data_IF_996091815484
#
_entry.id   IF_996091815484
#
_cell.length_a   1.000
_cell.length_b   1.000
_cell.length_c   1.000
_cell.angle_alpha   90.00
_cell.angle_beta   90.00
_cell.angle_gamma   90.00
#
_symmetry.space_group_name_H-M   'P 1'
#
loop_
_entity.id
_entity.type
_entity.pdbx_description
1 polymer ?
#
# COMPACT_ATOMS: atom_id res chain seq x y z
N UNK A 1 15.17 -5.16 -10.59
CA UNK A 1 14.34 -3.76 -10.35
C UNK A 1 13.73 -3.16 -9.28
N UNK A 2 13.73 -2.03 -9.42
CA UNK A 2 14.44 -0.78 -8.58
C UNK A 2 13.26 -1.45 -7.44
N UNK A 3 11.89 -1.06 -7.97
CA UNK A 3 10.82 -1.29 -6.27
C UNK A 3 10.66 -2.75 -6.04
N UNK A 4 11.01 -3.73 -6.51
CA UNK A 4 11.12 -5.42 -6.04
C UNK A 4 12.51 -5.01 -5.05
N UNK A 5 13.45 -4.62 -5.15
CA UNK A 5 15.13 -4.83 -4.94
C UNK A 5 15.08 -3.88 -3.14
N UNK A 6 13.90 -2.86 -3.39
CA UNK A 6 13.50 -2.15 -2.29
C UNK A 6 12.91 -2.96 -1.32
N UNK A 7 11.83 -3.57 -2.02
CA UNK A 7 11.22 -4.56 -1.51
C UNK A 7 11.78 -5.58 -0.77
N UNK A 8 12.70 -6.23 -1.10
CA UNK A 8 13.68 -7.26 -0.56
C UNK A 8 14.23 -6.48 0.91
N UNK A 9 14.19 -5.45 1.59
CA UNK A 9 15.07 -4.35 2.12
C UNK A 9 13.34 -3.91 3.27
N UNK A 10 12.30 -4.12 2.76
CA UNK A 10 11.29 -4.00 3.87
C UNK A 10 11.31 -4.86 5.18
N UNK A 11 11.09 -5.89 5.16
CA UNK A 11 11.28 -6.91 7.07
C UNK A 11 12.74 -6.16 7.40
N UNK A 12 13.68 -5.97 7.19
CA UNK A 12 14.57 -5.10 7.84
C UNK A 12 14.06 -3.96 8.95
N UNK A 13 13.20 -2.97 7.80
CA UNK A 13 12.97 -1.81 7.89
C UNK A 13 11.76 -1.69 9.18
N UNK A 14 11.19 -2.92 9.00
CA UNK A 14 9.36 -3.02 10.08
C UNK A 14 10.48 -3.07 11.33
N UNK A 15 11.03 -4.21 11.56
CA UNK A 15 12.22 -4.58 12.55
C UNK A 15 12.55 -3.79 13.40
N UNK A 16 13.15 -3.25 12.63
CA UNK A 16 14.13 -2.03 13.14
C UNK A 16 13.54 -0.69 13.92
N UNK A 17 12.53 -0.43 13.10
CA UNK A 17 11.90 0.61 13.59
C UNK A 17 10.73 0.64 14.85
N UNK A 18 10.52 -0.19 15.59
CA UNK A 18 9.21 -0.99 16.39
C UNK A 18 7.91 -0.32 15.65
N UNK A 19 8.26 -0.72 14.36
CA UNK A 19 6.65 -0.52 13.40
C UNK A 19 5.20 -0.95 14.04
N UNK A 20 5.16 -2.01 15.00
CA UNK A 20 3.84 -2.31 15.46
C UNK A 20 3.42 -1.14 16.63
N UNK A 21 3.93 -0.43 16.99
CA UNK A 21 3.67 0.90 18.24
C UNK A 21 3.38 1.91 17.58
N UNK A 22 3.53 2.57 16.08
CA UNK A 22 3.55 3.61 15.37
C UNK A 22 2.66 3.52 14.33
N UNK A 23 2.70 2.49 13.43
CA UNK A 23 2.03 2.30 12.23
C UNK A 23 0.69 2.39 11.41
N UNK A 24 0.38 3.34 10.92
CA UNK A 24 -0.95 3.44 9.92
C UNK A 24 -0.10 3.45 8.83
N UNK A 25 -1.13 2.45 8.05
CA UNK A 25 -1.02 2.94 5.86
C UNK A 25 0.24 3.96 6.08
N UNK A 26 0.43 4.90 5.91
CA UNK A 26 1.24 5.72 5.84
C UNK A 26 2.48 5.44 6.70
N UNK A 27 2.80 4.61 7.36
CA UNK A 27 3.88 4.08 7.79
C UNK A 27 4.40 3.27 6.88
N UNK A 28 3.78 2.44 6.43
CA UNK A 28 4.00 1.16 5.21
C UNK A 28 5.14 1.64 4.28
N UNK A 29 4.47 3.37 3.60
CA UNK A 29 4.66 3.56 2.93
C UNK A 29 5.83 4.81 3.06
N UNK A 30 5.64 5.52 4.04
CA UNK A 30 7.32 5.61 4.73
C UNK A 30 8.41 4.69 4.71
N UNK A 31 8.07 3.64 4.99
CA UNK A 31 9.19 1.88 5.13
C UNK A 31 9.89 2.19 3.83
N UNK A 32 8.93 1.72 3.03
CA UNK A 32 8.87 1.50 1.49
C UNK A 32 9.76 2.52 0.53
N UNK A 33 9.25 3.74 0.80
CA UNK A 33 10.06 5.17 0.60
C UNK A 33 11.53 5.40 1.16
N UNK A 34 11.95 4.80 2.28
CA UNK A 34 12.93 4.73 2.79
C UNK A 34 13.61 3.74 2.07
N UNK A 35 13.11 2.45 1.81
CA UNK A 35 13.70 1.47 1.48
C UNK A 35 14.19 1.88 -0.36
N UNK A 36 13.25 2.43 -1.26
CA UNK A 36 13.29 2.99 -2.25
C UNK A 36 14.61 3.75 -2.41
N UNK A 37 14.78 4.90 -1.60
CA UNK A 37 15.53 5.75 -1.29
C UNK A 37 16.73 5.31 -1.48
N UNK A 38 17.19 4.30 -0.45
CA UNK A 38 18.37 3.13 -0.11
C UNK A 38 18.99 2.65 -1.34
N UNK A 39 17.43 2.38 -2.23
CA UNK A 39 17.86 1.42 -3.43
C UNK A 39 18.53 2.60 -4.66
N UNK A 40 18.17 3.54 -4.69
CA UNK A 40 18.23 4.64 -5.42
C UNK A 40 19.78 5.27 -5.47
N UNK A 41 20.08 5.52 -4.14
CA UNK A 41 21.43 5.99 -4.04
C UNK A 41 22.53 4.75 -3.83
N UNK A 42 21.99 3.16 -4.10
CA UNK A 42 23.27 2.29 -4.56
C UNK A 42 22.88 2.49 -5.84
N UNK A 43 21.95 2.81 -6.49
CA UNK A 43 22.11 2.41 -8.07
C UNK A 43 22.67 3.82 -8.86
N UNK A 44 23.83 4.48 -7.74
CA UNK A 44 24.42 6.02 -7.96
C UNK A 44 23.06 7.07 -8.81
N UNK A 45 21.96 6.89 -8.11
CA UNK A 45 21.18 7.98 -8.95
C UNK A 45 21.11 9.29 -8.24
N UNK A 46 21.27 10.37 -8.89
CA UNK A 46 21.62 11.69 -8.39
C UNK A 46 20.17 12.02 -8.20
N UNK A 47 19.77 13.24 -6.94
CA UNK A 47 18.65 13.26 -6.44
C UNK A 47 17.34 12.41 -6.52
N UNK A 48 17.68 11.35 -5.36
CA UNK A 48 17.26 10.29 -5.36
C UNK A 48 15.58 10.88 -4.78
N UNK A 49 15.60 11.84 -4.11
CA UNK A 49 14.15 12.14 -3.51
C UNK A 49 13.13 12.41 -4.53
N UNK A 50 13.74 13.15 -5.56
CA UNK A 50 13.12 14.06 -6.77
C UNK A 50 12.39 12.77 -7.62
N UNK A 51 12.80 11.73 -7.62
CA UNK A 51 12.33 10.87 -8.13
C UNK A 51 10.76 9.60 -7.32
N UNK A 52 10.51 10.16 -6.30
CA UNK A 52 10.01 9.98 -5.29
C UNK A 52 8.59 10.75 -5.14
N UNK A 53 7.22 10.38 -4.61
CA UNK A 53 6.25 11.37 -4.59
C UNK A 53 5.17 10.94 -3.59
N UNK A 54 4.79 10.78 -2.55
CA UNK A 54 3.86 10.62 -1.57
C UNK A 54 2.96 11.17 -2.11
N UNK A 55 1.43 10.76 -1.75
CA UNK A 55 0.34 11.37 -1.88
C UNK A 55 -0.01 11.73 -3.61
N UNK A 56 0.48 11.06 -4.84
CA UNK A 56 0.71 11.76 -6.07
C UNK A 56 -1.23 12.09 -6.36
N UNK A 57 -1.46 13.14 -6.71
CA UNK A 57 -2.84 13.10 -7.57
C UNK A 57 -2.70 12.02 -8.72
N UNK A 58 -3.49 11.75 -9.23
CA UNK A 58 -4.26 10.60 -10.22
C UNK A 58 -4.19 11.45 -11.42
N UNK A 59 -4.37 12.61 -11.26
CA UNK A 59 -5.37 13.43 -12.47
C UNK A 59 -4.17 14.66 -12.14
N UNK A 60 -3.57 15.37 -12.85
CA UNK A 60 -2.69 16.53 -12.71
C UNK A 60 -3.42 17.84 -13.27
N UNK A 61 -4.72 17.69 -13.93
CA UNK A 61 -5.37 19.15 -14.21
C UNK A 61 -6.59 19.78 -13.84
N UNK A 62 -7.21 18.06 -13.72
CA UNK A 62 -9.12 18.33 -13.04
C UNK A 62 -8.77 17.10 -11.91
N UNK A 63 -10.44 17.30 -11.94
CA UNK A 63 -10.66 16.50 -10.35
C UNK A 63 -11.81 16.17 -10.71
N UNK A 64 -12.38 14.41 -10.24
CA UNK A 64 -13.29 13.81 -10.48
C UNK A 64 -14.31 15.18 -9.37
N UNK A 65 -15.97 14.99 -9.93
CA UNK A 65 -16.58 15.51 -9.34
C UNK A 65 -17.84 14.52 -8.26
N UNK A 66 -17.84 15.01 -6.88
CA UNK A 66 -18.62 14.12 -6.73
C UNK A 66 -20.26 14.46 -6.81
N UNK A 67 -20.85 13.21 -6.49
CA UNK A 67 -22.72 13.77 -6.98
C UNK A 67 -23.16 15.21 -6.23
N UNK A 68 -22.53 15.59 -4.79
CA UNK A 68 -23.08 16.97 -4.38
C UNK A 68 -22.04 18.28 -5.57
N UNK A 69 -21.25 17.89 -6.25
CA UNK A 69 -20.85 18.82 -6.96
C UNK A 69 -19.18 18.86 -6.65
N UNK A 70 -19.24 18.56 -4.99
CA UNK A 70 -17.77 19.23 -4.72
C UNK A 70 -16.58 18.31 -5.59
N UNK A 71 -15.24 18.84 -5.53
CA UNK A 71 -14.04 18.54 -6.42
C UNK A 71 -13.42 17.30 -5.05
N UNK A 72 -12.83 15.96 -5.71
CA UNK A 72 -12.54 15.27 -5.44
C UNK A 72 -10.90 14.96 -5.77
N UNK A 73 -9.94 14.81 -4.58
CA UNK A 73 -8.79 14.45 -5.05
C UNK A 73 -8.33 13.20 -5.02
N UNK A 74 -8.12 12.06 -5.50
CA UNK A 74 -7.86 10.82 -5.80
C UNK A 74 -5.94 11.36 -5.98
N UNK A 75 -5.42 10.25 -4.62
CA UNK A 75 -4.14 9.92 -5.18
C UNK A 75 -3.82 8.57 -5.19
N UNK A 76 -2.79 8.49 -5.50
CA UNK A 76 -1.54 7.35 -4.70
C UNK A 76 -1.02 7.23 -4.09
N UNK A 77 -0.65 6.77 -2.91
CA UNK A 77 -0.10 6.58 -1.78
C UNK A 77 1.46 6.91 -1.99
N UNK A 78 1.96 6.05 -3.12
CA UNK A 78 3.34 6.44 -3.11
C UNK A 78 3.53 6.55 -5.23
N UNK A 79 4.18 7.28 -5.72
CA UNK A 79 4.59 7.56 -6.96
C UNK A 79 6.38 7.27 -7.05
N UNK A 80 6.59 6.39 -7.45
CA UNK A 80 8.12 6.67 -8.23
C UNK A 80 8.36 7.11 -10.12
N UNK A 81 9.21 8.17 -9.90
CA UNK A 81 9.30 8.41 -11.76
C UNK A 81 10.85 7.99 -11.92
N UNK A 82 11.04 7.17 -12.91
CA UNK A 82 12.63 7.22 -13.27
C UNK A 82 12.89 7.59 -14.45
N UNK A 83 11.75 8.66 -14.90
CA UNK A 83 11.86 8.97 -16.48
C UNK A 83 13.35 9.85 -16.54
N UNK A 84 13.68 10.59 -15.45
CA UNK A 84 15.26 11.11 -15.77
C UNK A 84 16.19 10.51 -15.27
N UNK A 85 16.54 9.29 -15.63
CA UNK A 85 17.66 8.66 -15.38
C UNK A 85 18.10 7.78 -16.47
N UNK A 86 17.15 7.76 -17.02
CA UNK A 86 17.55 7.70 -18.87
C UNK A 86 18.47 5.91 -18.65
N UNK A 87 17.55 4.82 -17.84
CA UNK A 87 18.39 3.92 -17.46
C UNK A 87 17.08 2.66 -18.26
N UNK A 88 16.56 3.32 -18.99
CA UNK A 88 15.79 1.86 -19.40
C UNK A 88 16.04 1.40 -20.87
N UNK A 89 15.80 0.15 -21.01
CA UNK A 89 16.00 -0.14 -22.25
C UNK A 89 14.90 -1.39 -22.84
N UNK A 90 14.96 -2.17 -23.82
CA UNK A 90 13.87 -2.96 -24.62
C UNK A 90 13.61 -4.47 -23.68
N UNK A 91 15.45 -4.74 -22.91
CA UNK A 91 15.07 -5.87 -22.58
C UNK A 91 14.82 -5.46 -20.75
N UNK A 92 14.82 -4.53 -20.37
CA UNK A 92 14.21 -4.48 -18.81
C UNK A 92 12.96 -4.58 -19.22
N UNK A 93 12.24 -3.84 -19.88
CA UNK A 93 10.71 -3.48 -20.11
C UNK A 93 9.88 -4.54 -20.41
N UNK A 94 11.00 -5.77 -20.49
CA UNK A 94 10.20 -7.23 -20.68
C UNK A 94 10.79 -8.10 -19.43
N UNK A 95 11.17 -7.49 -18.50
CA UNK A 95 10.96 -7.79 -16.88
C UNK A 95 10.35 -7.15 -16.41
N UNK A 96 9.36 -6.48 -16.93
CA UNK A 96 8.31 -5.28 -16.60
C UNK A 96 8.67 -3.88 -15.76
N UNK A 97 10.06 -3.32 -16.41
CA UNK A 97 10.39 -2.28 -15.97
C UNK A 97 9.67 -0.77 -16.63
N UNK A 98 9.35 0.08 -15.93
CA UNK A 98 8.70 1.30 -15.78
C UNK A 98 9.15 2.59 -15.85
N UNK A 99 8.79 3.64 -16.17
CA UNK A 99 9.19 4.92 -16.07
C UNK A 99 8.33 5.41 -15.11
N UNK A 100 7.02 5.71 -15.07
CA UNK A 100 6.25 5.83 -14.13
C UNK A 100 5.60 4.86 -13.01
N UNK A 101 6.04 4.75 -11.76
CA UNK A 101 5.76 3.54 -11.20
C UNK A 101 4.53 3.81 -10.01
N UNK A 102 3.05 3.43 -9.95
CA UNK A 102 2.16 3.94 -8.90
C UNK A 102 2.00 3.25 -8.06
N UNK A 103 1.94 2.99 -6.99
CA UNK A 103 1.42 1.93 -5.67
C UNK A 103 0.74 2.78 -4.76
N UNK A 104 0.07 1.81 -4.37
CA UNK A 104 -1.20 1.46 -3.56
C UNK A 104 -0.55 0.73 -1.93
N UNK A 105 -0.54 0.71 -1.22
CA UNK A 105 -0.14 0.62 0.38
C UNK A 105 -1.64 0.06 1.07
N UNK A 106 -1.33 -0.87 1.61
CA UNK A 106 -2.22 -1.73 2.68
C UNK A 106 -1.73 -2.34 3.92
N UNK A 107 -1.64 -1.96 4.72
CA UNK A 107 -0.93 -2.35 5.97
C UNK A 107 -2.32 -2.79 7.60
N UNK A 108 -2.28 -4.28 7.42
CA UNK A 108 -3.22 -5.20 8.41
C UNK A 108 -2.31 -5.98 9.61
N UNK A 109 -3.38 -4.39 10.88
CA UNK A 109 -2.45 -5.66 11.94
C UNK A 109 -3.59 -5.49 13.27
N UNK A 110 -3.90 -5.95 14.26
CA UNK A 110 -4.56 -6.26 15.34
C UNK A 110 -5.41 -6.60 15.20
N UNK A 111 -6.00 -7.63 16.30
CA UNK A 111 -7.04 -9.00 16.54
C UNK A 111 -8.60 -8.79 16.25
N UNK A 112 -9.40 -8.79 15.33
CA UNK A 112 -10.85 -9.04 14.99
C UNK A 112 -11.50 -8.09 14.98
N UNK A 113 -12.51 -8.95 13.39
CA UNK A 113 -13.88 -8.07 13.20
C UNK A 113 -14.14 -7.76 11.75
N UNK A 114 -12.67 -7.11 11.08
CA UNK A 114 -13.05 -6.05 10.33
C UNK A 114 -12.49 -6.71 8.69
N UNK A 115 -12.31 -8.27 8.71
CA UNK A 115 -11.70 -8.82 7.40
C UNK A 115 -13.29 -8.52 5.95
N UNK A 116 -13.51 -8.00 5.94
CA UNK A 116 -14.95 -7.86 5.11
C UNK A 116 -14.16 -6.32 4.71
N UNK A 117 -14.11 -5.44 5.52
CA UNK A 117 -13.41 -4.10 4.99
C UNK A 117 -12.12 -4.39 4.79
N UNK A 118 -11.20 -4.68 5.32
CA UNK A 118 -9.71 -5.51 4.91
C UNK A 118 -9.82 -5.77 3.08
N UNK A 119 -11.11 -6.92 3.34
CA UNK A 119 -10.90 -6.95 1.51
C UNK A 119 -11.90 -6.34 0.50
N UNK A 120 -12.82 -5.43 1.57
CA UNK A 120 -12.90 -4.42 0.18
C UNK A 120 -12.14 -3.65 -0.09
N UNK A 121 -11.16 -3.50 1.13
CA UNK A 121 -10.18 -1.92 0.91
C UNK A 121 -8.79 -1.97 -0.34
N UNK A 122 -8.75 -3.48 -0.17
CA UNK A 122 -7.70 -4.33 -0.98
C UNK A 122 -8.34 -3.99 -2.34
N UNK A 123 -9.52 -5.06 -2.38
CA UNK A 123 -10.06 -4.73 -3.98
C UNK A 123 -9.87 -3.60 -4.26
N UNK A 124 -10.54 -2.14 -3.66
CA UNK A 124 -10.75 -1.22 -4.36
C UNK A 124 -9.45 -0.57 -4.59
N UNK A 125 -8.33 -0.53 -4.02
CA UNK A 125 -7.17 0.17 -3.93
C UNK A 125 -6.33 -0.75 -5.65
N UNK A 126 -6.86 -2.17 -5.63
CA UNK A 126 -6.80 -2.58 -6.86
C UNK A 126 -7.39 -1.91 -7.90
N UNK A 127 -8.93 -1.90 -8.32
CA UNK A 127 -9.36 -0.93 -9.01
C UNK A 127 -8.85 -0.10 -9.05
N UNK A 128 -8.22 1.13 -7.94
CA UNK A 128 -7.91 2.77 -8.39
C UNK A 128 -6.67 2.00 -9.03
N UNK A 129 -6.03 1.27 -8.74
CA UNK A 129 -4.54 0.91 -9.96
C UNK A 129 -5.35 1.15 -11.55
N UNK A 130 -6.44 -0.32 -11.96
CA UNK A 130 -6.50 -0.81 -13.20
C UNK A 130 -6.72 0.87 -13.79
N UNK A 131 -7.57 1.95 -12.97
CA UNK A 131 -8.75 2.31 -13.63
C UNK A 131 -8.52 4.37 -13.14
N UNK A 132 -7.60 4.30 -12.25
CA UNK A 132 -7.45 5.83 -12.23
C UNK A 132 -6.02 6.58 -12.37
N UNK A 133 -4.85 5.49 -12.61
CA UNK A 133 -3.80 5.51 -13.10
C UNK A 133 -3.42 6.34 -14.40
N UNK A 134 -3.29 7.12 -14.77
CA UNK A 134 -3.10 8.08 -15.92
C UNK A 134 -2.19 7.20 -16.89
N UNK A 135 -2.73 7.28 -18.13
CA UNK A 135 -2.09 6.97 -19.70
C UNK A 135 -1.10 7.97 -19.59
N UNK A 136 -0.30 7.30 -19.24
CA UNK A 136 1.32 8.00 -19.68
C UNK A 136 1.97 7.38 -21.17
N UNK A 137 2.49 8.03 -21.94
CA UNK A 137 2.80 7.37 -22.66
C UNK A 137 4.28 8.06 -23.39
N UNK A 138 5.58 7.35 -23.74
CA UNK A 138 6.60 8.13 -24.80
C UNK A 138 5.95 9.12 -25.48
N UNK A 139 6.61 9.86 -25.96
CA UNK A 139 7.01 10.77 -27.12
C UNK A 139 7.07 9.90 -28.55
N UNK A 140 7.83 8.91 -28.14
CA UNK A 140 8.49 8.27 -29.57
C UNK A 140 6.98 7.05 -30.33
N UNK A 141 6.23 6.04 -28.88
CA UNK A 141 5.50 5.36 -28.92
C UNK A 141 3.79 5.68 -28.12
N UNK A 142 3.18 6.33 -28.78
CA UNK A 142 2.04 6.91 -28.36
C UNK A 142 0.84 5.68 -28.11
N UNK A 143 1.35 4.37 -28.54
CA UNK A 143 0.68 2.87 -28.30
C UNK A 143 0.88 2.51 -27.29
N UNK A 144 1.76 2.72 -26.36
CA UNK A 144 2.34 2.01 -25.28
C UNK A 144 2.15 2.72 -24.14
N UNK A 145 1.93 2.55 -23.04
CA UNK A 145 1.82 3.32 -21.45
C UNK A 145 3.13 2.99 -20.72
N UNK A 146 3.89 3.94 -20.33
CA UNK A 146 5.54 4.03 -19.41
C UNK A 146 4.69 3.62 -17.93
N UNK A 147 3.66 3.23 -17.67
CA UNK A 147 3.06 3.44 -16.44
C UNK A 147 3.10 1.94 -15.50
N UNK A 148 3.64 1.48 -14.80
CA UNK A 148 3.77 0.46 -13.63
C UNK A 148 2.47 0.94 -12.64
N UNK A 149 2.13 -0.17 -12.09
CA UNK A 149 1.26 -0.68 -10.71
C UNK A 149 1.29 -1.40 -9.70
N UNK A 150 1.69 -1.13 -8.88
CA UNK A 150 2.04 -1.72 -7.80
C UNK A 150 0.91 -1.94 -6.59
N UNK A 151 0.64 -3.44 -6.03
CA UNK A 151 0.04 -2.65 -4.48
C UNK A 151 1.23 -3.68 -3.49
N UNK A 152 1.02 -2.82 -2.66
CA UNK A 152 1.99 -3.29 -1.74
C UNK A 152 0.98 -3.49 -0.24
N UNK A 153 1.09 -4.94 0.54
CA UNK A 153 0.10 -5.41 1.19
C UNK A 153 0.67 -5.80 2.82
N UNK A 154 0.62 -6.10 3.75
CA UNK A 154 1.68 -6.03 4.38
C UNK A 154 0.54 -6.58 6.02
N UNK A 155 1.20 -7.54 6.58
CA UNK A 155 -0.02 -8.00 7.32
C UNK A 155 1.10 -8.42 8.73
N UNK A 156 0.35 -8.15 10.10
CA UNK A 156 1.19 -9.30 11.49
C UNK A 156 0.86 -10.07 11.62
N UNK A 157 0.95 -11.05 10.43
CA UNK A 157 0.54 -12.80 10.97
C UNK A 157 0.39 -13.06 9.65
N UNK A 158 -0.70 -13.83 9.43
CA UNK A 158 -1.01 -14.65 8.34
C UNK A 158 -2.11 -13.85 7.50
N UNK A 159 -2.22 -13.57 6.23
CA UNK A 159 -2.94 -12.85 5.94
C UNK A 159 -4.59 -13.14 5.47
N UNK A 160 -5.02 -14.43 6.01
CA UNK A 160 -6.20 -15.41 6.19
C UNK A 160 -6.68 -14.87 7.51
N UNK A 161 -6.00 -14.61 7.95
CA UNK A 161 -6.38 -13.88 9.50
C UNK A 161 -7.34 -12.24 9.47
N UNK A 162 -6.66 -11.77 8.33
CA UNK A 162 -7.35 -10.68 7.96
C UNK A 162 -8.09 -9.95 6.95
N UNK A 163 -8.10 -11.26 6.15
CA UNK A 163 -9.15 -11.22 5.01
C UNK A 163 -10.02 -12.11 5.33
N UNK A 164 -11.29 -11.49 4.41
CA UNK A 164 -12.61 -12.66 4.35
C UNK A 164 -12.32 -13.63 2.94
N UNK A 165 -11.86 -14.82 2.87
CA UNK A 165 -11.25 -15.38 1.95
C UNK A 165 -12.59 -16.31 1.21
N UNK A 166 -13.46 -16.48 2.24
CA UNK A 166 -14.74 -16.93 1.61
C UNK A 166 -16.16 -16.02 1.15
N UNK A 167 -16.66 -16.04 0.47
CA UNK A 167 -17.78 -15.31 -0.34
C UNK A 167 -18.99 -16.02 0.80
N UNK A 168 -19.60 -15.91 1.75
CA UNK A 168 -20.39 -15.95 2.21
C UNK A 168 -21.86 -16.11 1.80
N UNK A 169 -21.73 -15.40 0.71
CA UNK A 169 -23.34 -15.36 -0.03
C UNK A 169 -23.61 -16.70 -0.84
N UNK A 170 -22.10 -17.42 -1.72
CA UNK A 170 -22.12 -18.10 -2.49
C UNK A 170 -21.70 -19.49 -1.66
N UNK A 171 -20.62 -19.40 -0.28
CA UNK A 171 -20.70 -21.07 0.28
C UNK A 171 -18.96 -21.01 -0.74
N UNK A 172 -18.50 -19.84 -1.32
CA UNK A 172 -16.89 -20.46 -2.21
C UNK A 172 -15.94 -19.21 -1.79
N UNK A 173 -14.94 -19.82 -1.79
CA UNK A 173 -13.77 -19.32 -1.76
C UNK A 173 -13.60 -17.66 -3.25
N UNK A 174 -13.35 -16.85 -2.22
CA UNK A 174 -13.05 -15.68 -3.72
C UNK A 174 -11.87 -15.75 -4.67
N UNK A 175 -12.34 -16.53 -5.51
CA UNK A 175 -11.18 -16.67 -6.53
C UNK A 175 -10.05 -15.86 -7.22
N UNK A 176 -10.63 -14.61 -6.60
CA UNK A 176 -9.45 -12.99 -7.08
C UNK A 176 -8.63 -12.83 -6.22
N UNK A 177 -8.56 -13.86 -4.73
CA UNK A 177 -8.23 -13.43 -3.62
C UNK A 177 -6.87 -13.94 -3.89
N UNK A 178 -7.30 -15.80 -4.05
CA UNK A 178 -5.60 -16.18 -3.66
C UNK A 178 -4.71 -16.36 -4.92
N UNK A 179 -5.10 -15.54 -6.47
CA UNK A 179 -3.79 -15.04 -6.95
C UNK A 179 -3.30 -13.61 -6.72
N UNK A 180 -3.64 -12.72 -5.25
CA UNK A 180 -3.00 -11.73 -4.80
C UNK A 180 -2.20 -12.31 -3.68
N UNK A 181 -2.38 -13.61 -2.87
CA UNK A 181 -1.80 -14.34 -2.00
C UNK A 181 -0.72 -14.99 -1.90
N UNK A 182 -0.61 -15.93 -3.34
CA UNK A 182 0.41 -16.83 -3.96
C UNK A 182 1.70 -16.16 -4.26
N UNK A 183 2.76 -16.31 -3.86
CA UNK A 183 4.01 -16.02 -4.98
C UNK A 183 4.14 -16.90 -6.47
N UNK A 184 4.30 -15.70 -6.97
CA UNK A 184 4.71 -16.10 -8.47
C UNK A 184 3.62 -15.32 -9.30
N UNK A 185 3.16 -15.79 -10.61
CA UNK A 185 2.99 -15.28 -11.68
C UNK A 185 1.36 -15.81 -11.41
N UNK A 186 -0.08 -15.20 -11.50
CA UNK A 186 -1.12 -15.52 -11.64
C UNK A 186 -2.28 -14.69 -12.66
N UNK A 187 -3.46 -15.02 -12.94
CA UNK A 187 -4.24 -14.81 -13.65
C UNK A 187 -5.73 -14.83 -12.85
N UNK A 188 -6.49 -14.43 -12.75
CA UNK A 188 -7.61 -14.63 -12.31
C UNK A 188 -9.07 -15.42 -13.16
N UNK A 189 -8.50 -15.74 -13.99
CA UNK A 189 -9.05 -16.82 -14.78
C UNK A 189 -10.40 -16.93 -15.14
N UNK A 190 -10.69 -15.54 -15.35
CA UNK A 190 -12.02 -14.64 -15.38
C UNK A 190 -12.14 -13.26 -15.11
N UNK A 191 -13.19 -12.20 -15.00
CA UNK A 191 -14.02 -11.26 -14.33
C UNK A 191 -14.52 -11.61 -13.12
N UNK A 192 -13.98 -10.25 -12.46
CA UNK A 192 -14.36 -10.27 -11.14
C UNK A 192 -15.51 -9.41 -11.24
N UNK A 193 -16.47 -9.70 -11.33
CA UNK A 193 -18.09 -9.15 -11.05
C UNK A 193 -18.44 -8.74 -9.68
N UNK A 194 -18.32 -7.30 -9.79
CA UNK A 194 -18.80 -6.95 -8.40
C UNK A 194 -20.05 -6.98 -7.80
N UNK A 195 -20.72 -7.24 -8.36
CA UNK A 195 -22.22 -7.34 -8.64
C UNK A 195 -22.35 -9.08 -7.35
N UNK A 196 -21.24 -10.08 -7.77
CA UNK A 196 -20.85 -11.23 -7.47
C UNK A 196 -20.18 -11.08 -5.89
N UNK A 197 -20.10 -10.10 -5.22
CA UNK A 197 -19.29 -10.22 -4.26
C UNK A 197 -20.62 -9.84 -3.11
N UNK A 198 -19.84 -9.96 -1.79
CA UNK A 198 -21.29 -9.43 -1.09
C UNK A 198 -21.72 -8.13 -0.08
N UNK A 199 -22.79 -7.93 -0.26
CA UNK A 199 -23.49 -6.65 -0.08
C UNK A 199 -22.69 -5.89 1.05
N UNK A 200 -22.29 -6.02 1.99
CA UNK A 200 -20.84 -5.43 3.03
C UNK A 200 -19.48 -5.20 2.28
N UNK A 201 -19.45 -5.94 1.37
CA UNK A 201 -18.23 -5.30 -0.06
C UNK A 201 -18.32 -4.45 -0.34
N UNK A 202 -19.40 -4.55 -1.04
CA UNK A 202 -19.73 -3.35 -2.15
C UNK A 202 -20.87 -1.96 -1.55
N UNK A 203 -20.60 -2.52 -0.27
CA UNK A 203 -21.25 -1.03 0.77
C UNK A 203 -19.86 -0.11 1.14
N UNK A 204 -19.03 -0.98 1.50
CA UNK A 204 -17.39 -0.30 2.01
C UNK A 204 -16.83 -0.19 0.68
N UNK A 205 -16.93 -0.82 -0.65
CA UNK A 205 -16.28 -0.33 -2.22
C UNK A 205 -17.10 0.83 -2.58
N UNK A 206 -18.69 0.96 -3.07
CA UNK A 206 -19.63 1.89 -3.25
C UNK A 206 -20.77 0.78 -4.34
N UNK A 207 -21.98 0.59 -4.16
CA UNK A 207 -22.83 -0.03 -5.08
C UNK A 207 -23.53 0.25 -6.21
N UNK A 208 -22.76 1.47 -6.26
CA UNK A 208 -22.45 2.13 -7.55
C UNK A 208 -22.32 1.42 -8.70
N UNK A 209 -21.06 1.01 -8.19
CA UNK A 209 -19.78 0.31 -8.79
C UNK A 209 -20.12 -1.24 -9.59
N UNK A 210 -21.22 -2.09 -8.86
CA UNK A 210 -22.13 -3.22 -8.94
C UNK A 210 -21.16 -3.56 -10.45
N UNK A 211 -21.73 -3.01 -11.45
CA UNK A 211 -21.81 -3.40 -12.54
C UNK A 211 -20.23 -3.33 -13.85
N UNK A 212 -19.32 -2.82 -12.51
CA UNK A 212 -18.01 -2.84 -12.89
C UNK A 212 -17.45 -4.16 -13.01
N UNK A 213 -17.00 -4.60 -14.05
CA UNK A 213 -16.07 -6.38 -13.90
C UNK A 213 -14.70 -5.55 -14.18
N UNK A 214 -13.71 -6.60 -13.40
CA UNK A 214 -12.65 -6.48 -13.27
C UNK A 214 -11.39 -8.08 -13.86
N UNK A 215 -10.39 -8.64 -14.87
CA UNK A 215 -9.91 -9.16 -15.03
C UNK A 215 -8.19 -8.54 -14.62
N UNK A 216 -7.34 -9.41 -14.09
CA UNK A 216 -5.92 -8.97 -13.79
C UNK A 216 -5.05 -10.19 -14.33
N UNK A 217 -4.13 -10.44 -14.52
CA UNK A 217 -2.81 -10.82 -14.70
C UNK A 217 -1.57 -9.84 -13.41
N UNK A 218 -0.94 -10.67 -12.52
CA UNK A 218 -0.15 -10.21 -11.55
C UNK A 218 1.19 -10.94 -11.63
N UNK A 219 2.19 -10.29 -10.81
CA UNK A 219 3.52 -11.14 -10.24
C UNK A 219 3.51 -10.80 -9.22
N UNK A 220 3.56 -11.44 -8.02
CA UNK A 220 3.63 -11.47 -6.15
C UNK A 220 5.24 -12.14 -6.04
N UNK A 221 5.68 -11.26 -5.26
CA UNK A 221 6.70 -11.29 -4.39
C UNK A 221 6.10 -11.18 -3.34
N UNK A 222 6.74 -12.33 -2.43
CA UNK A 222 6.24 -12.38 -0.84
C UNK A 222 7.59 -12.69 -0.33
N UNK A 223 7.46 -12.07 1.10
CA UNK A 223 8.62 -12.07 2.31
C UNK A 223 7.61 -12.40 3.61
N UNK A 224 8.07 -13.42 4.00
CA UNK A 224 7.49 -14.66 4.94
C UNK A 224 8.76 -14.87 5.53
N UNK A 225 8.71 -15.07 7.15
CA UNK A 225 9.72 -15.85 7.93
C UNK A 225 9.82 -17.42 7.44
N UNK A 226 11.01 -18.36 6.86
CA UNK A 226 11.15 -19.74 6.30
C UNK A 226 10.81 -20.76 7.48
N UNK A 227 11.13 -20.24 8.73
CA UNK A 227 10.92 -21.06 9.94
C UNK A 227 9.53 -20.62 10.77
N UNK A 228 8.99 -21.65 11.74
CA UNK A 228 8.12 -22.17 12.44
C UNK A 228 8.62 -21.10 13.99
N UNK A 229 9.01 -19.89 13.62
CA UNK A 229 9.63 -19.37 14.94
C UNK A 229 8.05 -19.15 15.41
N UNK A 230 8.09 -19.73 16.76
CA UNK A 230 7.04 -19.56 17.83
C UNK A 230 6.92 -17.62 18.51
N UNK A 231 6.78 -16.90 17.39
CA UNK A 231 6.83 -15.43 17.22
C UNK A 231 5.28 -15.37 17.37
N UNK A 232 5.32 -14.28 18.70
CA UNK A 232 3.55 -13.88 18.95
C UNK A 232 3.14 -13.15 17.95
N UNK A 233 4.34 -12.50 17.09
CA UNK A 233 4.11 -11.59 16.04
C UNK A 233 5.26 -11.63 14.78
N UNK A 234 4.91 -11.56 13.70
CA UNK A 234 5.57 -11.58 12.44
C UNK A 234 5.03 -10.67 11.33
N UNK A 235 6.04 -10.37 10.48
CA UNK A 235 5.57 -9.77 8.68
C UNK A 235 4.69 -10.63 7.74
N UNK A 236 3.91 -10.61 6.97
CA UNK A 236 4.15 -11.50 5.80
C UNK A 236 3.78 -9.83 4.89
N UNK A 237 4.61 -10.00 4.20
CA UNK A 237 4.81 -8.87 2.27
C UNK A 237 4.51 -9.14 2.07
N UNK A 238 3.82 -8.75 0.92
CA UNK A 238 3.50 -9.09 -0.05
C UNK A 238 3.44 -7.70 -1.21
N UNK A 239 4.57 -8.00 -2.53
CA UNK A 239 4.17 -6.91 -3.26
C UNK A 239 3.50 -7.37 -4.81
N UNK A 240 2.87 -7.04 -5.14
CA UNK A 240 1.87 -7.48 -6.39
C UNK A 240 2.45 -6.26 -7.53
N UNK A 241 2.82 -6.48 -8.28
CA UNK A 241 2.98 -6.41 -10.01
C UNK A 241 1.72 -6.46 -10.82
N UNK A 242 0.91 -5.27 -11.29
CA UNK A 242 -0.12 -5.72 -12.68
C UNK A 242 0.88 -5.62 -13.62
N UNK A 243 0.36 -7.35 -14.43
CA UNK A 243 1.36 -7.06 -15.48
C UNK A 243 0.25 -6.70 -16.66
N UNK A 244 -0.64 -7.18 -16.54
CA UNK A 244 -2.06 -6.82 -17.41
C UNK A 244 -3.40 -7.23 -17.05
N UNK A 245 -4.33 -5.89 -17.72
CA UNK A 245 -5.60 -5.94 -17.24
C UNK A 245 -6.78 -5.25 -18.12
N UNK A 246 -7.85 -6.07 -17.32
CA UNK A 246 -9.33 -5.47 -18.39
C UNK A 246 -10.43 -5.25 -17.51
N UNK A 247 -11.17 -4.21 -17.41
CA UNK A 247 -12.06 -3.11 -16.84
C UNK A 247 -13.39 -3.64 -17.68
N UNK A 248 -14.49 -3.01 -17.49
CA UNK A 248 -15.16 -3.60 -18.31
C UNK A 248 -16.69 -2.48 -17.45
N UNK A 249 -17.01 -1.86 -17.89
CA UNK A 249 -18.19 -0.91 -17.57
C UNK A 249 -19.63 -0.27 -18.60
N UNK A 250 -20.75 -1.62 -18.80
CA UNK A 250 -21.37 -1.40 -19.49
C UNK A 250 -20.64 -1.35 -20.94
N UNK A 251 -20.54 -1.14 -21.85
CA UNK A 251 -20.30 -0.96 -23.52
C UNK A 251 -18.58 -0.60 -23.70
N UNK A 252 -18.13 0.04 -22.57
CA UNK A 252 -16.83 0.35 -22.64
C UNK A 252 -15.95 -0.26 -21.88
N UNK A 253 -15.30 -0.64 -22.27
CA UNK A 253 -13.66 -1.80 -22.10
C UNK A 253 -12.62 -1.02 -22.06
N UNK A 254 -12.15 -1.04 -21.06
CA UNK A 254 -10.54 -0.80 -20.78
C UNK A 254 -9.66 -1.95 -21.22
N UNK A 255 -8.28 -1.61 -21.35
CA UNK A 255 -7.75 -3.26 -21.31
C UNK A 255 -6.11 -2.71 -21.29
N UNK A 256 -5.44 -2.81 -20.61
CA UNK A 256 -3.70 -2.93 -21.08
C UNK A 256 -3.31 -4.27 -20.96
N UNK A 257 -2.43 -4.21 -22.14
CA UNK A 257 -1.38 -5.65 -22.52
C UNK A 257 -0.53 -5.97 -22.05
N UNK A 258 0.18 -7.28 -21.82
CA UNK A 258 1.65 -7.00 -21.15
C UNK A 258 3.01 -6.49 -22.07
N UNK A 259 2.35 -6.49 -23.36
CA UNK A 259 3.30 -5.65 -24.10
C UNK A 259 3.10 -4.31 -24.00
N UNK A 260 2.40 -3.47 -23.27
CA UNK A 260 1.68 -2.06 -22.78
C UNK A 260 1.49 -1.37 -23.54
N UNK A 261 0.44 -2.33 -25.01
CA UNK A 261 -0.43 -1.40 -25.59
C UNK A 261 -1.80 -1.71 -24.85
N UNK A 262 -2.69 -0.58 -25.01
CA UNK A 262 -3.70 -0.26 -24.57
C UNK A 262 -5.03 -0.11 -25.25
N UNK A 263 -5.90 -0.20 -24.97
CA UNK A 263 -7.38 -0.22 -25.81
C UNK A 263 -7.40 1.35 -25.44
N UNK A 264 -9.12 1.62 -26.48
CA UNK A 264 -9.24 2.95 -26.56
C UNK A 264 -9.39 3.77 -25.33
N UNK A 265 -8.64 4.80 -25.36
CA UNK A 265 -8.47 6.21 -24.70
C UNK A 265 -9.58 6.59 -23.99
N UNK A 266 -10.66 6.75 -24.86
CA UNK A 266 -12.15 7.23 -24.35
C UNK A 266 -12.85 6.02 -23.67
N UNK A 267 -12.63 5.37 -23.71
CA UNK A 267 -13.33 3.81 -22.54
C UNK A 267 -12.67 4.14 -21.60
N UNK A 268 -11.40 3.88 -21.51
CA UNK A 268 -10.30 4.62 -20.01
C UNK A 268 -11.03 6.03 -19.71
N UNK A 269 -11.29 6.69 -20.20
CA UNK A 269 -11.47 8.33 -19.38
C UNK A 269 -13.43 7.90 -18.79
N UNK A 270 -14.06 7.14 -19.87
CA UNK A 270 -15.59 7.00 -19.16
C UNK A 270 -15.25 6.25 -17.69
N UNK A 271 -14.50 4.95 -18.08
CA UNK A 271 -14.73 4.49 -16.68
C UNK A 271 -13.76 4.80 -15.62
N UNK A 272 -12.47 5.59 -15.76
CA UNK A 272 -11.73 6.49 -14.89
C UNK A 272 -12.99 7.97 -14.25
N UNK A 273 -13.79 8.79 -14.77
CA UNK A 273 -14.37 9.20 -14.09
C UNK A 273 -15.80 8.81 -13.46
N UNK A 274 -16.05 7.40 -13.84
CA UNK A 274 -16.79 6.96 -13.34
C UNK A 274 -16.81 6.20 -11.91
N UNK A 275 -15.40 5.80 -12.08
CA UNK A 275 -15.10 5.07 -10.95
C UNK A 275 -14.31 6.42 -9.98
N UNK A 276 -13.88 6.41 -10.43
CA UNK A 276 -13.22 8.12 -9.34
C UNK A 276 -14.81 8.91 -8.85
N UNK A 277 -15.40 8.86 -9.45
CA UNK A 277 -16.62 9.58 -8.89
C UNK A 277 -17.79 9.03 -7.59
N UNK A 278 -16.75 7.26 -7.48
CA UNK A 278 -18.24 6.60 -6.98
C UNK A 278 -17.26 5.65 -6.42
N UNK A 279 -15.87 5.37 -6.14
CA UNK A 279 -15.22 4.80 -5.36
C UNK A 279 -15.07 5.09 -3.83
N UNK A 280 -15.41 4.18 -2.82
CA UNK A 280 -15.03 4.93 -1.60
C UNK A 280 -13.55 4.93 -1.30
N UNK A 281 -13.16 6.05 -0.68
CA UNK A 281 -11.32 5.96 -0.08
C UNK A 281 -12.09 6.00 1.49
N UNK A 282 -12.32 4.96 2.16
CA UNK A 282 -13.08 4.95 3.98
C UNK A 282 -11.41 4.99 4.28
N UNK A 283 -10.56 5.71 4.95
CA UNK A 283 -9.04 5.89 6.01
C UNK A 283 -10.19 4.57 6.75
N UNK A 284 -9.41 3.52 7.46
CA UNK A 284 -9.98 2.90 8.48
C UNK A 284 -9.76 3.61 9.81
N UNK A 285 -10.78 3.80 10.22
CA UNK A 285 -10.81 4.80 11.50
C UNK A 285 -9.77 4.73 12.24
N UNK A 286 -9.04 5.74 12.67
CA UNK A 286 -7.83 5.84 13.58
C UNK A 286 -8.25 4.98 14.90
N UNK A 287 -7.29 3.79 14.81
CA UNK A 287 -8.04 3.36 16.35
C UNK A 287 -7.45 3.87 17.65
N UNK A 288 -8.13 4.55 18.67
CA UNK A 288 -7.58 5.01 19.59
C UNK A 288 -6.19 4.43 20.27
N UNK A 289 -5.25 4.94 20.71
CA UNK A 289 -4.07 4.54 21.45
C UNK A 289 -4.77 3.59 22.52
N UNK A 290 -4.48 2.15 22.88
CA UNK A 290 -5.26 1.87 23.97
C UNK A 290 -4.38 2.65 25.23
N UNK A 291 -5.22 2.89 26.78
CA UNK A 291 -5.08 3.29 27.40
C UNK A 291 -3.75 2.13 28.13
N UNK A 292 -3.38 1.32 27.82
CA UNK A 292 -2.02 0.41 28.24
C UNK A 292 -0.73 1.55 27.75
N UNK A 293 -0.85 2.04 26.80
CA UNK A 293 0.49 2.03 25.89
C UNK A 293 0.35 4.14 26.88
N UNK A 294 -0.61 4.19 26.95
CA UNK A 294 -0.52 5.89 27.30
C UNK A 294 0.61 5.97 29.44
N UNK A 295 0.21 4.72 30.03
CA UNK A 295 0.94 4.43 31.24
C UNK A 295 2.28 4.68 30.67
N UNK A 296 2.65 4.17 29.55
CA UNK A 296 4.68 3.86 29.56
C UNK A 296 4.99 5.18 29.06
N UNK A 297 4.03 6.09 28.44
CA UNK A 297 5.16 7.67 28.49
C UNK A 297 4.97 9.08 29.45
N UNK A 298 4.74 7.78 30.77
CA UNK A 298 4.79 9.14 31.90
C UNK A 298 5.73 8.80 32.77
N UNK A 299 6.17 7.67 32.65
CA UNK A 299 7.83 7.05 33.01
C UNK A 299 8.91 7.57 33.10
N UNK A 300 9.44 8.57 32.63
CA UNK A 300 10.82 9.08 31.86
C UNK A 300 10.82 10.61 31.74
N UNK A 301 10.93 11.78 33.10
CA UNK A 301 11.14 12.84 32.83
C UNK A 301 11.12 13.14 34.18
N UNK A 302 12.22 12.79 35.45
CA UNK A 302 11.80 13.93 36.70
C UNK A 302 13.22 13.79 37.39
N UNK A 303 14.62 14.20 36.60
CA UNK A 303 15.55 13.84 37.65
C UNK A 303 16.10 15.54 37.52
N UNK A 304 15.05 16.35 38.06
CA UNK A 304 15.43 17.96 38.00
C UNK A 304 16.59 18.00 39.11
N UNK A 305 17.90 18.25 38.58
CA UNK A 305 19.10 18.60 39.88
C UNK A 305 18.29 20.51 40.13
N UNK A 306 18.75 20.22 41.29
CA UNK A 306 18.54 21.90 42.29
C UNK A 306 20.14 22.18 42.36
N UNK A 307 19.88 23.04 42.50
CA UNK A 307 21.39 23.60 42.76
C UNK A 307 20.77 25.13 43.33
N UNK A 308 20.74 25.69 44.88
CA UNK A 308 21.46 26.99 45.15
C UNK A 308 21.13 26.51 47.14
N UNK A 309 21.61 27.00 47.97
CA UNK A 309 21.76 27.70 49.17
C UNK A 309 21.75 26.57 50.61
N UNK A 310 22.34 26.85 51.59
CA UNK A 310 23.00 27.39 51.99
C UNK A 310 23.87 26.74 52.97
N UNK A 311 25.51 27.18 53.57
CA UNK A 311 26.13 27.33 54.56
C UNK A 311 25.70 26.44 55.96
N UNK A 312 26.97 25.69 56.59
CA UNK A 312 26.72 24.86 57.46
C UNK A 312 28.30 24.25 57.82
N UNK A 313 28.87 24.41 58.04
CA UNK A 313 30.74 23.57 58.81
C UNK A 313 30.04 23.34 59.93
N UNK A 314 30.13 21.99 60.23
CA UNK A 314 31.23 21.54 61.61
C UNK A 314 31.44 19.87 61.26
N UNK A 315 32.97 19.90 61.50
CA UNK A 315 33.30 18.42 61.54
C UNK A 315 32.99 17.69 63.06
N UNK A 316 32.30 16.20 63.44
CA UNK A 316 33.55 15.85 64.52
C UNK A 316 32.88 13.86 64.03
N UNK A 317 34.05 13.37 64.31
CA UNK A 317 34.62 11.78 64.39
C UNK A 317 33.69 11.00 64.89
N UNK A 318 33.40 9.60 64.42
CA UNK A 318 33.35 8.68 65.29
C UNK A 318 32.83 8.64 66.74
N UNK A 319 32.29 7.44 67.36
CA UNK A 319 32.15 6.49 67.85
C UNK A 319 30.98 5.51 67.67
N UNK A 320 31.42 4.11 67.64
CA UNK A 320 31.09 2.73 67.84
C UNK A 320 30.00 2.67 69.00
N UNK A 321 29.46 1.83 68.91
CA UNK A 321 29.03 0.64 70.34
C UNK A 321 27.98 0.74 70.97
N UNK A 322 26.94 0.01 70.24
CA UNK A 322 26.27 -0.64 71.67
C UNK A 322 25.25 -0.39 72.72
N UNK A 323 23.89 -0.91 72.59
CA UNK A 323 23.14 -0.74 73.80
C UNK A 323 21.59 -0.87 73.60
#
# INVERSE_FOLDING_TARGET
MIIEQAFMKLPEILTGSRFPTQGYEGGIVGALSLALLQQLNACNINSPLAALQQERLYRKSDFWKMQAGKERHLRADLHLSLEGFRTASHALSSYGWRHNNWLEAKFFRTTTSAQMQNTAGLLADLIRLMTLVPIECSKDDTTKTNSGRYLLHVYLGQPKDYLSIRNKKKNIERAWLSPMLDYGRWDTNGYIKLADETDGILKFINPRLSDLKVRYVCTNLILEPIFDIELESFYCCILTRLDSFSVKLNQNTWTVKEDRTFSNSDSYKKISDYVGKYINIKEIEKMPVSEAEKSHEIGEIGGGVNLAGEAGISLTKANGEQG
#
